data_IF_567608237639
#
_entry.id   IF_567608237639
#
_cell.length_a   1.000
_cell.length_b   1.000
_cell.length_c   1.000
_cell.angle_alpha   90.00
_cell.angle_beta   90.00
_cell.angle_gamma   90.00
#
_symmetry.space_group_name_H-M   'P 1'
#
loop_
_entity.id
_entity.type
_entity.pdbx_description
1 polymer ?
#
# COMPACT_ATOMS: atom_id res chain seq x y z
N UNK A 1 23.67 -15.22 0.36
CA UNK A 1 23.59 -16.43 2.08
C UNK A 1 22.12 -15.31 2.92
N UNK A 2 22.56 -14.24 3.61
CA UNK A 2 21.08 -13.78 4.25
C UNK A 2 20.16 -13.89 3.93
N UNK A 3 19.93 -13.57 2.70
CA UNK A 3 18.50 -13.38 2.12
C UNK A 3 17.86 -14.73 2.09
N UNK A 4 18.32 -15.89 1.52
CA UNK A 4 18.00 -16.99 1.26
C UNK A 4 17.96 -17.62 2.39
N UNK A 5 18.00 -17.33 3.95
CA UNK A 5 18.03 -17.50 5.39
C UNK A 5 17.00 -17.07 5.42
N UNK A 6 16.39 -15.94 5.36
CA UNK A 6 15.48 -15.12 5.93
C UNK A 6 14.26 -15.24 5.15
N UNK A 7 14.12 -15.49 3.88
CA UNK A 7 12.97 -16.29 2.74
C UNK A 7 13.28 -17.74 3.14
N UNK A 8 13.70 -18.22 3.93
CA UNK A 8 13.64 -19.87 3.82
C UNK A 8 13.09 -20.61 2.27
N UNK A 9 14.53 -20.01 1.40
CA UNK A 9 14.84 -20.86 0.52
C UNK A 9 15.92 -21.08 0.10
N UNK A 10 15.81 -22.23 -0.84
CA UNK A 10 17.46 -22.64 -1.56
C UNK A 10 17.92 -22.03 -2.65
N UNK A 11 16.84 -21.13 -3.29
CA UNK A 11 17.32 -20.12 -4.18
C UNK A 11 16.81 -18.59 -4.42
N UNK A 12 16.94 -17.63 -5.00
CA UNK A 12 16.49 -16.45 -5.46
C UNK A 12 15.52 -16.64 -6.43
N UNK A 13 15.64 -17.49 -7.57
CA UNK A 13 15.57 -17.90 -8.66
C UNK A 13 13.81 -17.36 -9.19
N UNK A 14 12.52 -17.77 -7.95
CA UNK A 14 11.55 -17.54 -7.69
C UNK A 14 10.84 -16.23 -7.76
N UNK A 15 12.17 -14.90 -7.64
CA UNK A 15 11.98 -14.05 -6.85
C UNK A 15 11.93 -13.40 -8.59
N UNK A 16 12.52 -13.62 -9.67
CA UNK A 16 13.38 -13.12 -10.83
C UNK A 16 14.28 -11.83 -10.74
N UNK A 17 15.25 -12.27 -9.40
CA UNK A 17 16.08 -11.33 -8.98
C UNK A 17 17.11 -12.02 -9.30
N UNK A 18 17.74 -13.03 -10.28
CA UNK A 18 19.11 -13.20 -10.41
C UNK A 18 20.41 -12.76 -10.98
N UNK A 19 19.75 -11.75 -11.78
CA UNK A 19 20.74 -10.82 -12.36
C UNK A 19 20.71 -9.51 -12.17
N UNK A 20 20.42 -9.55 -11.00
CA UNK A 20 20.44 -8.22 -9.80
C UNK A 20 21.34 -8.53 -8.68
N UNK A 21 22.57 -8.22 -9.00
CA UNK A 21 24.11 -8.54 -8.28
C UNK A 21 24.09 -7.89 -7.25
N UNK A 22 24.18 -6.22 -7.64
CA UNK A 22 24.36 -5.22 -6.72
C UNK A 22 22.44 -4.82 -5.82
N UNK A 23 21.81 -4.99 -6.46
CA UNK A 23 20.47 -4.79 -6.01
C UNK A 23 19.99 -6.16 -4.84
N UNK A 24 20.91 -7.07 -4.94
CA UNK A 24 20.43 -8.26 -3.86
C UNK A 24 21.69 -7.92 -2.97
N UNK A 25 22.72 -7.89 -3.03
CA UNK A 25 23.97 -6.95 -1.51
C UNK A 25 23.35 -5.55 -1.19
N UNK A 26 22.63 -5.18 -2.21
CA UNK A 26 21.85 -3.88 -1.00
C UNK A 26 21.10 -4.47 -0.52
N UNK A 27 19.58 -5.29 -0.83
CA UNK A 27 18.71 -5.78 -0.20
C UNK A 27 19.42 -6.85 1.37
N UNK A 28 20.63 -7.21 1.13
CA UNK A 28 21.44 -8.31 2.33
C UNK A 28 21.98 -7.56 3.35
N UNK A 29 22.23 -6.23 2.48
CA UNK A 29 23.42 -5.22 3.62
C UNK A 29 22.02 -4.44 4.52
N UNK A 30 20.53 -4.14 3.97
CA UNK A 30 19.68 -3.81 4.70
C UNK A 30 19.27 -4.71 5.52
N UNK A 31 18.87 -5.91 5.20
CA UNK A 31 18.39 -6.96 6.31
C UNK A 31 19.07 -7.03 6.65
N UNK A 32 20.74 -7.24 6.59
CA UNK A 32 21.38 -7.09 7.92
C UNK A 32 21.94 -5.95 8.98
N UNK A 33 21.65 -4.71 8.72
CA UNK A 33 21.24 -3.74 9.13
C UNK A 33 20.04 -3.64 10.32
N UNK A 34 19.07 -4.05 9.85
CA UNK A 34 17.71 -4.47 10.53
C UNK A 34 17.81 -5.75 11.73
N UNK A 35 18.52 -6.79 10.91
CA UNK A 35 18.78 -7.65 12.23
C UNK A 35 19.79 -7.20 13.52
N UNK A 36 20.34 -6.32 12.54
CA UNK A 36 21.55 -5.82 13.93
C UNK A 36 20.35 -4.67 14.92
N UNK A 37 19.77 -4.11 14.47
CA UNK A 37 18.98 -3.03 15.14
C UNK A 37 17.18 -3.21 15.42
N UNK A 38 17.49 -4.55 15.20
CA UNK A 38 15.79 -5.03 15.52
C UNK A 38 15.75 -6.20 16.81
N UNK A 39 14.81 -6.69 17.13
CA UNK A 39 14.90 -7.94 17.68
C UNK A 39 14.99 -8.87 16.87
N UNK A 40 15.23 -9.81 16.68
CA UNK A 40 15.18 -11.44 15.60
C UNK A 40 13.52 -10.96 15.26
N UNK A 41 12.76 -11.46 16.08
CA UNK A 41 11.15 -11.73 15.89
C UNK A 41 10.75 -10.84 15.28
N UNK A 42 10.88 -9.77 15.55
CA UNK A 42 10.79 -8.18 14.55
C UNK A 42 10.68 -8.42 13.62
N UNK A 43 11.09 -9.11 12.89
CA UNK A 43 11.76 -9.27 11.46
C UNK A 43 11.32 -10.09 10.57
N UNK A 44 10.77 -10.80 11.22
CA UNK A 44 9.60 -13.00 10.69
C UNK A 44 8.70 -12.50 9.88
N UNK A 45 8.58 -11.50 9.70
CA UNK A 45 7.21 -11.06 8.38
C UNK A 45 7.76 -10.85 7.10
N UNK A 46 9.17 -10.39 7.07
CA UNK A 46 10.13 -9.99 5.77
C UNK A 46 10.25 -11.25 5.37
N UNK A 47 9.26 -11.84 4.61
CA UNK A 47 9.32 -12.86 4.21
C UNK A 47 8.90 -13.01 2.44
N UNK A 48 9.05 -11.75 1.64
CA UNK A 48 8.78 -11.22 0.53
C UNK A 48 10.57 -10.48 -0.40
N UNK A 49 10.45 -11.47 -1.43
CA UNK A 49 11.38 -10.12 -2.12
C UNK A 49 10.63 -9.81 -3.76
N UNK A 50 10.65 -8.62 -3.81
CA UNK A 50 10.17 -8.13 -5.23
C UNK A 50 11.14 -7.21 -5.86
N UNK A 51 11.18 -7.50 -7.04
CA UNK A 51 12.14 -6.79 -8.37
C UNK A 51 11.37 -5.76 -8.68
N UNK A 52 11.68 -4.42 -8.71
CA UNK A 52 11.22 -3.32 -9.12
C UNK A 52 11.98 -2.67 -10.49
N UNK A 53 10.87 -3.00 -11.54
CA UNK A 53 11.82 -2.84 -12.75
C UNK A 53 11.71 -1.46 -13.13
N UNK A 54 12.75 -0.60 -13.11
CA UNK A 54 12.71 1.07 -13.75
C UNK A 54 12.29 1.75 -14.59
N UNK A 55 11.49 0.12 -15.78
CA UNK A 55 11.35 0.89 -17.23
C UNK A 55 9.67 1.04 -17.41
N UNK A 56 9.24 0.33 -15.99
CA UNK A 56 7.58 0.20 -15.89
C UNK A 56 7.08 1.73 -15.37
N UNK A 57 7.91 2.98 -14.92
CA UNK A 57 7.64 4.00 -14.31
C UNK A 57 8.65 5.22 -15.26
N UNK A 58 8.01 6.47 -15.47
CA UNK A 58 8.67 7.67 -15.84
C UNK A 58 9.83 7.92 -14.77
N UNK A 59 11.27 8.09 -14.68
CA UNK A 59 12.06 8.61 -14.33
C UNK A 59 12.05 9.75 -13.78
N UNK A 60 11.34 10.44 -12.40
CA UNK A 60 11.58 11.94 -12.28
C UNK A 60 12.47 12.26 -11.60
N UNK A 61 13.57 12.95 -11.49
CA UNK A 61 14.88 13.80 -10.65
C UNK A 61 13.99 14.16 -9.70
N UNK A 62 15.06 14.50 -8.79
CA UNK A 62 14.80 15.62 -7.30
C UNK A 62 14.21 16.88 -8.10
N UNK A 63 14.68 17.67 -9.10
CA UNK A 63 14.96 18.21 -9.88
C UNK A 63 13.75 18.85 -10.36
N UNK A 64 13.34 17.59 -11.55
CA UNK A 64 11.94 17.50 -11.94
C UNK A 64 11.02 17.93 -11.21
N UNK A 65 10.94 16.62 -9.76
CA UNK A 65 9.64 16.70 -9.27
C UNK A 65 9.44 18.29 -8.40
N UNK A 66 10.70 19.01 -8.37
CA UNK A 66 10.80 20.29 -7.84
C UNK A 66 10.14 21.16 -8.89
N UNK A 67 10.68 21.10 -9.94
CA UNK A 67 10.59 22.29 -11.25
C UNK A 67 8.72 22.20 -11.45
N UNK A 68 8.47 20.94 -11.52
CA UNK A 68 6.79 20.79 -11.66
C UNK A 68 6.11 21.25 -10.35
N UNK A 69 6.60 21.20 -9.71
CA UNK A 69 5.84 21.33 -8.19
C UNK A 69 4.55 20.21 -7.66
N UNK A 70 5.01 19.29 -7.97
CA UNK A 70 4.41 17.89 -7.97
C UNK A 70 4.21 17.62 -6.42
N UNK A 71 4.88 17.54 -5.27
CA UNK A 71 4.86 17.15 -4.17
C UNK A 71 4.49 18.27 -3.63
N UNK A 72 5.31 19.23 -3.78
CA UNK A 72 5.79 20.88 -2.78
C UNK A 72 5.99 21.64 -3.85
N UNK A 73 5.48 22.98 -3.45
CA UNK A 73 5.79 24.15 -4.02
C UNK A 73 7.10 24.40 -4.19
N UNK A 74 7.39 24.86 -4.90
CA UNK A 74 8.75 25.77 -5.05
C UNK A 74 9.26 26.85 -4.39
N UNK A 75 8.30 27.97 -4.16
CA UNK A 75 8.56 29.41 -3.69
C UNK A 75 8.00 29.14 -1.96
N UNK A 76 7.90 28.42 -1.27
CA UNK A 76 7.66 28.07 0.22
C UNK A 76 8.43 27.04 0.75
N UNK A 77 8.10 25.99 -0.20
CA UNK A 77 8.18 24.28 0.44
C UNK A 77 7.16 24.12 0.98
N UNK A 78 6.16 24.12 0.95
CA UNK A 78 4.43 23.89 1.41
C UNK A 78 4.21 23.16 -0.34
N UNK A 79 3.23 22.41 1.01
CA UNK A 79 2.23 21.82 0.21
C UNK A 79 1.16 22.12 -0.89
N UNK A 80 0.62 23.25 -0.46
CA UNK A 80 -0.25 24.32 -0.73
C UNK A 80 0.14 24.45 -2.16
N UNK A 81 -0.32 24.59 -3.31
CA UNK A 81 0.19 25.26 -4.51
C UNK A 81 0.41 24.03 -5.52
N UNK A 82 0.83 23.00 -4.96
CA UNK A 82 1.43 21.39 -5.61
C UNK A 82 0.03 20.86 -6.26
N UNK A 83 0.58 19.84 -7.56
CA UNK A 83 -0.14 19.55 -7.73
C UNK A 83 -0.66 18.19 -7.10
N UNK A 84 -0.16 17.74 -6.20
CA UNK A 84 -0.49 16.75 -5.13
C UNK A 84 -1.34 17.59 -4.27
N UNK A 85 -1.49 18.80 -3.68
CA UNK A 85 -2.19 19.52 -3.05
C UNK A 85 -3.99 19.50 -4.03
N UNK A 86 -4.06 19.59 -4.87
CA UNK A 86 -5.11 19.78 -5.79
C UNK A 86 -5.97 18.32 -6.03
N UNK A 87 -5.02 17.60 -6.37
CA UNK A 87 -5.36 16.41 -6.46
C UNK A 87 -5.88 15.26 -5.54
N UNK A 88 -5.47 15.85 -3.97
CA UNK A 88 -5.59 14.97 -2.89
C UNK A 88 -7.10 15.06 -2.35
N UNK A 89 -7.43 14.25 -2.67
CA UNK A 89 -9.00 13.85 -2.58
C UNK A 89 -9.24 12.55 -1.69
N UNK A 90 -8.23 12.22 -1.59
CA UNK A 90 -8.01 10.45 -1.15
C UNK A 90 -8.54 10.63 0.91
N UNK A 91 -9.37 9.10 0.63
CA UNK A 91 -9.75 9.05 2.49
C UNK A 91 -9.37 8.20 3.04
N UNK A 92 -8.23 7.79 2.52
CA UNK A 92 -7.39 6.68 3.32
C UNK A 92 -6.21 7.26 3.84
N UNK A 93 -5.07 6.92 4.58
CA UNK A 93 -3.68 7.40 4.61
C UNK A 93 -2.94 6.28 3.45
N UNK A 94 -3.57 5.58 3.27
CA UNK A 94 -3.32 4.08 2.50
C UNK A 94 -3.07 5.01 0.99
N UNK A 95 -4.64 5.90 0.39
CA UNK A 95 -4.92 6.21 -0.59
C UNK A 95 -4.01 7.60 -1.01
N UNK A 96 -3.48 7.91 0.04
CA UNK A 96 -2.70 9.80 0.10
C UNK A 96 -1.38 9.18 -0.68
N UNK A 97 -0.50 7.97 0.55
CA UNK A 97 0.60 7.17 -0.12
C UNK A 97 0.67 7.08 -1.46
N UNK A 98 -0.30 6.43 -1.92
CA UNK A 98 -0.54 5.54 -3.08
C UNK A 98 -0.23 6.97 -4.04
N UNK A 99 -1.24 7.68 -3.91
CA UNK A 99 -1.22 8.93 -4.74
C UNK A 99 0.11 10.27 -5.00
N UNK A 100 0.82 9.94 -4.03
CA UNK A 100 2.11 10.49 -3.88
C UNK A 100 3.20 9.54 -4.61
N UNK A 101 2.81 8.20 -4.18
CA UNK A 101 3.90 7.43 -5.19
C UNK A 101 3.96 7.90 -7.04
N UNK A 102 2.08 7.43 -7.11
CA UNK A 102 2.21 7.62 -8.30
C UNK A 102 2.42 9.21 -9.11
N UNK A 103 2.52 10.21 -8.20
CA UNK A 103 2.91 11.26 -9.26
C UNK A 103 4.43 11.80 -9.35
N UNK A 104 5.19 10.51 -8.22
CA UNK A 104 6.24 10.91 -8.37
C UNK A 104 7.39 9.75 -9.05
N UNK A 105 6.21 8.66 -9.62
CA UNK A 105 6.73 7.71 -10.37
C UNK A 105 5.44 7.55 -11.42
N UNK A 106 4.89 8.33 -12.57
CA UNK A 106 4.40 8.42 -13.30
C UNK A 106 4.03 6.66 -13.92
N UNK A 107 2.76 5.78 -14.46
CA UNK A 107 3.12 4.92 -15.64
C UNK A 107 3.91 5.29 -16.82
N UNK A 108 4.57 4.06 -17.44
CA UNK A 108 4.79 4.59 -18.80
C UNK A 108 4.04 3.77 -19.74
N UNK A 109 3.11 2.45 -19.32
CA UNK A 109 2.96 1.33 -20.17
C UNK A 109 1.41 1.82 -20.20
N UNK A 110 1.06 2.54 -21.72
CA UNK A 110 -0.76 3.26 -22.26
C UNK A 110 -1.37 2.00 -21.73
N UNK A 111 -1.13 0.62 -21.75
CA UNK A 111 -2.42 -0.21 -21.01
C UNK A 111 -2.41 0.07 -19.98
N UNK A 112 -1.80 -0.14 -19.00
CA UNK A 112 -2.05 0.23 -17.89
C UNK A 112 -2.69 1.76 -17.59
N UNK A 113 -2.21 2.64 -17.99
CA UNK A 113 -2.81 3.69 -18.22
C UNK A 113 -4.69 3.92 -18.42
N UNK A 114 -4.20 3.24 -19.72
CA UNK A 114 -5.48 3.37 -20.27
C UNK A 114 -6.58 2.57 -19.28
N UNK A 115 -6.32 1.42 -18.68
CA UNK A 115 -6.92 0.67 -17.64
C UNK A 115 -7.22 1.41 -16.36
N UNK A 116 -6.71 2.56 -15.92
CA UNK A 116 -6.88 3.21 -14.98
C UNK A 116 -7.57 4.50 -15.25
N UNK A 117 -7.52 5.08 -16.37
CA UNK A 117 -8.49 5.96 -17.35
C UNK A 117 -9.55 5.73 -17.40
N UNK A 118 -10.11 4.66 -17.79
CA UNK A 118 -11.25 3.73 -17.79
C UNK A 118 -12.08 3.38 -17.08
N UNK A 119 -11.15 3.39 -15.86
CA UNK A 119 -11.73 3.28 -13.98
C UNK A 119 -12.72 4.82 -13.89
N UNK A 120 -11.12 5.90 -14.00
CA UNK A 120 -11.82 7.35 -13.67
C UNK A 120 -13.05 7.33 -14.57
N UNK A 121 -13.15 7.34 -15.70
CA UNK A 121 -14.21 7.96 -16.48
C UNK A 121 -15.60 7.04 -16.41
N UNK A 122 -15.42 5.62 -15.92
CA UNK A 122 -16.87 4.69 -14.89
C UNK A 122 -17.34 5.61 -13.90
N UNK A 123 -16.13 5.98 -13.03
CA UNK A 123 -16.41 6.66 -11.73
C UNK A 123 -16.36 8.18 -11.93
N UNK A 124 -16.11 8.71 -12.90
CA UNK A 124 -17.04 10.26 -12.80
C UNK A 124 -18.43 10.09 -13.33
N UNK A 125 -18.85 9.04 -14.23
CA UNK A 125 -20.32 9.17 -14.59
C UNK A 125 -21.17 8.80 -13.80
N UNK A 126 -20.60 7.97 -12.91
CA UNK A 126 -21.57 7.19 -11.92
C UNK A 126 -21.06 7.89 -10.38
N UNK A 127 -21.55 9.14 -10.14
CA UNK A 127 -21.28 9.92 -8.61
C UNK A 127 -21.87 9.21 -7.84
N UNK A 128 -23.29 8.79 -7.69
CA UNK A 128 -23.61 7.76 -6.52
C UNK A 128 -22.81 6.92 -6.06
N UNK A 129 -22.39 5.80 -6.99
CA UNK A 129 -21.40 5.05 -6.57
C UNK A 129 -20.25 5.14 -6.07
N UNK A 130 -19.57 6.58 -6.64
CA UNK A 130 -18.32 6.92 -6.51
C UNK A 130 -19.02 7.84 -4.90
N UNK A 131 -19.81 8.24 -4.70
CA UNK A 131 -19.96 8.42 -3.22
C UNK A 131 -19.87 7.50 -2.04
N UNK A 132 -20.79 6.17 -2.04
CA UNK A 132 -20.84 5.40 -1.37
C UNK A 132 -19.98 4.41 -1.86
N UNK A 133 -18.53 4.32 -2.49
CA UNK A 133 -17.30 3.91 -2.63
C UNK A 133 -16.50 4.65 -1.27
N UNK A 134 -16.74 5.85 -1.61
CA UNK A 134 -15.60 7.07 -0.51
C UNK A 134 -16.27 6.57 0.86
N UNK A 135 -17.43 6.92 1.32
CA UNK A 135 -17.76 6.55 2.47
C UNK A 135 -17.34 5.11 2.98
N UNK A 136 -17.64 3.85 2.38
CA UNK A 136 -16.66 3.13 2.72
C UNK A 136 -15.15 3.28 2.82
N UNK A 137 -14.70 3.63 2.20
CA UNK A 137 -13.28 3.96 2.15
C UNK A 137 -13.24 4.70 3.28
N UNK A 138 -13.76 5.67 4.10
CA UNK A 138 -13.59 6.51 5.08
C UNK A 138 -13.39 5.12 6.67
N UNK A 139 -13.69 4.05 6.38
CA UNK A 139 -14.10 2.90 7.41
C UNK A 139 -12.74 2.35 7.54
N UNK A 140 -11.87 2.43 6.45
CA UNK A 140 -10.44 1.95 6.44
C UNK A 140 -9.37 3.15 7.50
N UNK A 141 -8.69 2.47 8.76
CA UNK A 141 -7.94 2.83 9.26
C UNK A 141 -6.75 2.92 8.81
N UNK A 142 -5.17 3.48 9.05
CA UNK A 142 -3.83 3.15 8.37
C UNK A 142 -3.21 1.45 8.45
N UNK A 143 -4.05 1.22 7.74
CA UNK A 143 -3.87 -0.75 8.08
C UNK A 143 -2.50 -0.95 7.66
N UNK A 144 -1.46 0.18 7.53
CA UNK A 144 0.33 -0.42 6.65
C UNK A 144 0.56 0.16 8.52
N UNK A 145 0.30 1.19 9.08
CA UNK A 145 1.00 1.65 10.06
C UNK A 145 0.47 0.80 11.20
N UNK A 146 -0.34 0.13 11.50
CA UNK A 146 -1.04 -0.95 12.57
C UNK A 146 -0.20 -2.04 12.22
N UNK A 147 -0.42 -3.04 11.18
CA UNK A 147 0.40 -3.76 10.75
C UNK A 147 1.86 -3.31 11.38
N UNK A 148 2.66 -2.43 10.91
CA UNK A 148 4.04 -2.48 11.38
C UNK A 148 4.59 -2.36 12.92
N UNK A 149 3.29 -1.67 13.62
CA UNK A 149 3.27 -1.97 15.52
C UNK A 149 3.12 -3.23 15.43
N UNK A 150 2.19 -4.10 14.82
CA UNK A 150 1.93 -5.81 15.58
C UNK A 150 3.50 -6.31 15.11
N UNK A 151 3.63 -5.87 13.88
CA UNK A 151 5.15 -6.80 13.54
C UNK A 151 6.21 -6.58 14.27
N UNK A 152 6.08 -4.78 14.94
CA UNK A 152 7.40 -4.26 15.69
C UNK A 152 6.82 -4.76 17.12
N UNK A 153 5.92 -5.60 17.70
CA UNK A 153 5.41 -6.00 18.58
C UNK A 153 5.30 -5.01 19.76
N UNK A 154 4.78 -4.07 19.39
CA UNK A 154 4.18 -2.25 19.60
C UNK A 154 2.88 -1.91 19.54
N UNK A 155 2.08 -2.97 19.17
CA UNK A 155 0.56 -2.58 18.91
C UNK A 155 -0.10 -2.41 20.47
N UNK A 156 -1.05 -1.08 20.36
CA UNK A 156 -1.85 -1.44 21.48
C UNK A 156 -3.06 -2.27 21.13
N UNK A 157 -3.78 -2.76 22.18
CA UNK A 157 -5.40 -3.41 22.12
C UNK A 157 -6.15 -2.39 21.55
N UNK A 158 -6.21 -1.28 21.47
CA UNK A 158 -7.01 0.04 20.04
C UNK A 158 -6.51 -0.15 18.65
N UNK A 159 -4.83 -0.51 18.49
CA UNK A 159 -4.59 -0.40 17.50
C UNK A 159 -4.98 -2.20 16.61
N UNK A 160 -5.20 -2.50 17.23
CA UNK A 160 -5.72 -4.46 16.99
C UNK A 160 -7.52 -4.00 16.61
N UNK A 161 -8.06 -3.24 17.92
CA UNK A 161 -9.36 -3.22 17.42
C UNK A 161 -9.61 -2.20 16.17
N UNK A 162 -8.52 -1.66 15.74
CA UNK A 162 -8.50 -0.47 14.40
C UNK A 162 -8.54 -1.37 13.15
N UNK A 163 -7.56 -2.26 13.49
CA UNK A 163 -7.13 -3.36 12.56
C UNK A 163 -8.27 -4.44 12.43
N UNK A 164 -8.96 -4.67 13.67
CA UNK A 164 -10.34 -5.64 12.79
C UNK A 164 -11.58 -4.61 12.53
N UNK A 165 -11.52 -3.69 12.81
CA UNK A 165 -12.74 -2.79 11.94
C UNK A 165 -12.30 -2.31 10.82
N UNK A 166 -11.36 -2.09 10.55
CA UNK A 166 -10.89 -1.94 8.72
C UNK A 166 -10.74 -3.25 7.93
N UNK A 167 -10.22 -3.94 8.62
CA UNK A 167 -10.39 -5.22 7.93
C UNK A 167 -11.54 -6.12 7.83
N UNK A 168 -12.48 -5.81 8.67
CA UNK A 168 -14.11 -5.99 8.56
C UNK A 168 -14.87 -4.92 7.13
N UNK A 169 -14.57 -3.68 7.52
CA UNK A 169 -14.75 -3.20 6.07
C UNK A 169 -14.31 -3.12 4.90
N UNK A 170 -13.44 -4.63 4.66
CA UNK A 170 -12.89 -4.98 3.03
C UNK A 170 -13.79 -5.26 2.31
N UNK A 171 -14.78 -6.23 2.57
CA UNK A 171 -15.35 -6.86 1.89
C UNK A 171 -16.57 -5.37 1.23
N UNK A 172 -16.98 -4.41 1.79
CA UNK A 172 -17.65 -3.05 1.38
C UNK A 172 -16.77 -3.01 0.20
N UNK A 173 -16.01 -2.26 0.73
CA UNK A 173 -15.35 -1.90 -0.42
C UNK A 173 -14.66 -2.75 -1.65
N UNK A 174 -14.40 -3.50 -1.35
CA UNK A 174 -14.60 -4.69 -2.48
C UNK A 174 -15.97 -4.72 -3.38
N UNK A 175 -17.27 -4.90 -3.11
CA UNK A 175 -18.27 -4.96 -3.46
C UNK A 175 -18.52 -3.37 -4.17
N UNK A 176 -18.18 -2.35 -3.16
CA UNK A 176 -18.70 -1.02 -3.91
C UNK A 176 -17.53 -0.45 -5.31
N UNK A 177 -16.85 -1.85 -5.07
CA UNK A 177 -15.47 -1.48 -6.54
C UNK A 177 -16.13 -2.14 -7.46
N UNK A 178 -16.77 -2.67 -7.54
CA UNK A 178 -17.22 -3.80 -8.71
C UNK A 178 -18.49 -3.48 -9.27
N UNK A 179 -18.74 -2.13 -8.97
CA UNK A 179 -20.30 -1.91 -9.74
C UNK A 179 -19.68 -0.90 -10.78
N UNK A 180 -18.22 -0.82 -10.77
CA UNK A 180 -17.74 0.03 -11.73
C UNK A 180 -17.62 -0.53 -12.89
N UNK A 181 -17.84 -1.98 -13.33
CA UNK A 181 -17.41 -2.85 -14.24
C UNK A 181 -16.64 -2.33 -15.41
N UNK A 182 -15.84 -2.40 -14.57
CA UNK A 182 -14.47 -2.17 -16.09
C UNK A 182 -13.59 -3.38 -15.02
N UNK A 183 -12.40 -3.65 -16.00
CA UNK A 183 -11.61 -5.09 -15.62
C UNK A 183 -11.01 -4.68 -14.35
N UNK A 184 -10.41 -3.49 -14.25
CA UNK A 184 -9.49 -2.80 -13.50
C UNK A 184 -10.16 -3.20 -12.04
N UNK A 185 -11.54 -2.45 -12.09
CA UNK A 185 -12.65 -2.49 -10.93
C UNK A 185 -12.41 -3.85 -10.64
N UNK A 186 -13.25 -4.88 -10.96
CA UNK A 186 -13.43 -6.07 -11.06
C UNK A 186 -12.14 -7.43 -10.50
N UNK A 187 -10.80 -7.06 -10.92
CA UNK A 187 -9.69 -7.74 -10.81
C UNK A 187 -9.67 -6.99 -8.86
N UNK A 188 -9.72 -5.40 -8.55
CA UNK A 188 -9.33 -5.17 -7.66
C UNK A 188 -10.12 -5.90 -6.22
N UNK A 189 -11.90 -6.12 -6.84
CA UNK A 189 -12.86 -6.00 -5.77
C UNK A 189 -12.81 -7.80 -5.63
N UNK A 190 -11.97 -8.62 -6.39
CA UNK A 190 -12.28 -10.25 -6.54
C UNK A 190 -11.36 -10.97 -5.45
N UNK A 191 -10.52 -10.30 -4.91
CA UNK A 191 -9.67 -10.86 -4.13
C UNK A 191 -10.53 -11.27 -2.54
N UNK A 192 -10.90 -12.85 -2.94
CA UNK A 192 -11.04 -13.29 -1.55
C UNK A 192 -10.04 -13.19 -0.87
N UNK A 193 -10.13 -12.92 0.79
CA UNK A 193 -9.44 -12.68 1.58
C UNK A 193 -10.10 -14.21 2.62
N UNK A 194 -9.93 -15.13 2.40
CA UNK A 194 -10.16 -16.29 3.25
C UNK A 194 -9.27 -16.02 4.87
N UNK A 195 -8.73 -15.55 3.98
CA UNK A 195 -7.75 -15.89 5.95
C UNK A 195 -8.21 -14.40 6.82
N UNK A 196 -9.08 -13.78 6.30
CA UNK A 196 -9.75 -12.54 7.13
C UNK A 196 -10.75 -13.38 8.41
N UNK A 197 -11.37 -14.14 8.05
CA UNK A 197 -12.76 -14.30 9.30
C UNK A 197 -12.12 -15.17 10.41
N UNK A 198 -10.74 -16.02 10.14
CA UNK A 198 -10.04 -16.53 11.24
C UNK A 198 -9.47 -15.50 12.43
N UNK A 199 -8.81 -14.43 11.44
CA UNK A 199 -8.54 -12.99 12.41
C UNK A 199 -9.18 -12.21 12.50
N UNK A 200 -10.23 -12.05 12.36
CA UNK A 200 -11.92 -11.20 12.69
C UNK A 200 -12.03 -11.78 14.38
N UNK A 201 -12.24 -13.27 13.90
CA UNK A 201 -13.34 -14.12 14.99
C UNK A 201 -11.82 -14.21 16.39
N UNK A 202 -10.86 -14.12 15.94
CA UNK A 202 -9.49 -14.22 17.02
C UNK A 202 -9.35 -12.48 17.41
N UNK A 203 -9.61 -11.62 17.02
CA UNK A 203 -9.80 -10.24 17.62
C UNK A 203 -10.68 -10.02 18.50
N UNK A 204 -12.00 -10.55 17.43
CA UNK A 204 -13.62 -10.85 18.26
C UNK A 204 -13.42 -11.35 19.96
N UNK A 205 -12.54 -12.41 19.98
CA UNK A 205 -12.52 -12.82 21.34
C UNK A 205 -11.71 -12.64 22.27
N UNK A 206 -10.51 -11.75 21.71
CA UNK A 206 -9.37 -11.39 22.69
C UNK A 206 -9.72 -9.95 22.94
N UNK A 207 -10.41 -9.32 22.42
CA UNK A 207 -10.53 -7.78 22.58
C UNK A 207 -11.83 -7.28 23.28
N UNK A 208 -11.76 -6.81 23.76
CA UNK A 208 -13.04 -6.06 24.44
C UNK A 208 -13.72 -4.80 23.45
N UNK A 209 -15.47 -4.37 23.07
CA UNK A 209 -15.71 -3.24 22.24
C UNK A 209 -14.85 -1.85 22.39
N UNK A 210 -14.62 -1.81 23.24
CA UNK A 210 -13.52 -0.15 23.30
C UNK A 210 -12.17 -0.72 23.85
N UNK A 211 -10.89 -1.16 23.34
CA UNK A 211 -9.76 -2.03 23.97
C UNK A 211 -9.61 -0.15 24.47
N UNK A 212 -8.58 -0.23 25.41
CA UNK A 212 -7.73 0.77 26.03
C UNK A 212 -6.70 1.33 25.02
N UNK A 213 -5.76 2.35 25.21
CA UNK A 213 -4.99 3.14 24.19
C UNK A 213 -3.49 2.59 24.48
#
# INVERSE_FOLDING_TARGET
>A
ELLLEQLNVHSLKGFDCDDLDQGLRAAGAALAYLRDHQRASAIDHINRLRRRRRGDHLLLDAAAQRNLDLLNNQHDGSREGSLLSVLDHTRTALGARLLRLWLSAPLRDPIQINARLQLVTAMVETRAQRARLREQLERIGDLERMMARVCCHRASPRDLGGLAASVAALPDVGAATTIFDTPLARSLGADELPFVEGLLQLLATALVDDPPA
#
